data_IF_713459045724
#
_entry.id   IF_713459045724
#
_cell.length_a   1.000
_cell.length_b   1.000
_cell.length_c   1.000
_cell.angle_alpha   90.00
_cell.angle_beta   90.00
_cell.angle_gamma   90.00
#
_symmetry.space_group_name_H-M   'P 1'
#
loop_
_entity.id
_entity.type
_entity.pdbx_description
1 polymer ?
#
# COMPACT_ATOMS: atom_id res chain seq x y z
N UNK A 1 -9.58 11.97 3.24
CA UNK A 1 -8.64 10.62 3.66
C UNK A 1 -7.24 11.23 3.59
N UNK A 2 -6.18 10.85 4.47
CA UNK A 2 -5.10 10.72 3.64
C UNK A 2 -4.09 9.35 2.78
N UNK A 3 -4.30 9.56 1.74
CA UNK A 3 -4.24 8.39 1.05
C UNK A 3 -2.28 8.34 0.91
N UNK A 4 -1.88 7.37 1.92
CA UNK A 4 -0.28 7.13 2.00
C UNK A 4 0.27 6.54 0.84
N UNK A 5 1.28 7.14 0.29
CA UNK A 5 2.11 5.95 -0.88
C UNK A 5 2.47 4.67 -0.49
N UNK A 6 2.35 3.87 -0.89
CA UNK A 6 2.99 2.81 -0.83
C UNK A 6 4.24 2.17 0.01
N UNK A 7 5.57 3.46 0.14
CA UNK A 7 6.25 3.22 0.68
C UNK A 7 6.29 4.13 2.33
N UNK A 8 5.36 5.03 2.74
CA UNK A 8 5.02 5.29 3.69
C UNK A 8 4.03 4.21 4.70
N UNK A 9 2.88 4.12 3.80
CA UNK A 9 2.13 2.80 4.33
C UNK A 9 3.00 1.67 4.48
N UNK A 10 3.98 1.36 4.02
CA UNK A 10 4.81 0.36 4.56
C UNK A 10 5.49 0.33 5.49
N UNK A 11 6.20 1.94 5.82
CA UNK A 11 6.52 2.33 7.19
C UNK A 11 5.60 2.43 8.29
N UNK A 12 4.31 2.81 7.63
CA UNK A 12 3.00 2.82 9.29
C UNK A 12 3.12 1.40 9.54
N UNK A 13 3.08 0.42 8.29
CA UNK A 13 2.40 -1.34 8.74
C UNK A 13 3.58 -2.03 9.40
N UNK A 14 4.90 -1.25 9.44
CA UNK A 14 6.34 -1.98 9.69
C UNK A 14 6.03 -3.43 9.00
N UNK A 15 5.64 -3.23 7.58
CA UNK A 15 6.04 -4.54 6.98
C UNK A 15 6.84 -3.89 5.18
N UNK A 16 7.94 -4.91 4.73
CA UNK A 16 8.40 -4.25 4.18
C UNK A 16 7.50 -3.96 2.77
N UNK A 17 8.22 -3.32 1.38
CA UNK A 17 7.33 -3.11 0.62
C UNK A 17 6.57 -4.31 -0.34
N UNK A 18 7.52 -4.64 -0.48
CA UNK A 18 7.25 -6.64 -1.25
C UNK A 18 6.08 -7.21 -0.07
N UNK A 19 5.93 -7.36 0.83
CA UNK A 19 5.13 -7.87 1.78
C UNK A 19 3.77 -6.90 1.20
N UNK A 20 3.75 -5.88 1.60
CA UNK A 20 2.70 -4.99 1.33
C UNK A 20 2.23 -4.93 -0.27
N UNK A 21 3.14 -5.29 -1.32
CA UNK A 21 2.66 -5.18 -2.50
C UNK A 21 1.83 -6.79 -2.48
N UNK A 22 2.35 -7.72 -2.25
CA UNK A 22 1.74 -9.12 -1.95
C UNK A 22 0.40 -8.97 -1.50
N UNK A 23 -0.08 -8.22 0.23
CA UNK A 23 -0.59 -8.19 0.69
C UNK A 23 -1.87 -7.52 -0.41
N UNK A 24 -1.47 -6.75 -1.10
CA UNK A 24 -2.55 -6.15 -2.16
C UNK A 24 -3.00 -6.65 -2.70
N UNK A 25 -2.13 -7.40 -3.84
CA UNK A 25 -2.14 -8.46 -4.22
C UNK A 25 -3.14 -9.66 -4.62
N UNK A 26 -3.05 -9.94 -3.11
CA UNK A 26 -3.78 -11.20 -2.09
C UNK A 26 -5.74 -10.58 -1.88
N UNK A 27 -5.38 -8.88 -1.90
CA UNK A 27 -6.76 -8.69 -1.57
C UNK A 27 -6.72 -7.90 0.06
N UNK A 28 -6.36 -8.22 0.62
CA UNK A 28 -5.93 -7.93 2.57
C UNK A 28 -5.40 -6.85 2.62
N UNK A 29 -4.98 -5.76 1.81
CA UNK A 29 -5.07 -4.47 2.39
C UNK A 29 -5.87 -3.63 1.17
N UNK A 30 -6.76 -2.79 1.27
CA UNK A 30 -7.74 -1.97 -0.04
C UNK A 30 -6.25 -0.80 -0.46
N UNK A 31 -5.66 -1.15 -1.11
CA UNK A 31 -4.92 0.21 -2.23
C UNK A 31 -5.94 0.76 -3.54
N UNK A 32 -6.19 1.96 -3.70
CA UNK A 32 -6.06 2.58 -4.95
C UNK A 32 -5.15 2.71 -5.97
N UNK A 33 -5.14 1.89 -7.08
CA UNK A 33 -3.85 2.36 -8.05
C UNK A 33 -4.88 3.62 -8.49
N UNK A 34 -3.92 4.83 -7.91
CA UNK A 34 -3.79 6.27 -8.81
C UNK A 34 -2.21 6.49 -9.58
N UNK A 35 -2.87 6.12 -11.06
CA UNK A 35 -1.86 6.25 -12.04
C UNK A 35 -0.89 5.30 -11.59
N UNK A 36 0.47 5.88 -11.71
CA UNK A 36 1.75 4.30 -11.91
C UNK A 36 1.62 4.57 -10.33
N UNK A 37 1.44 4.73 -9.51
CA UNK A 37 1.29 4.70 -8.05
C UNK A 37 0.43 4.05 -7.29
N UNK A 38 0.47 3.25 -6.30
CA UNK A 38 -1.10 2.43 -4.95
C UNK A 38 -0.79 3.31 -4.08
N UNK A 39 -2.10 3.63 -3.51
CA UNK A 39 -2.33 4.89 -2.36
C UNK A 39 -3.56 3.90 -1.69
N UNK A 40 -2.72 3.99 -0.52
CA UNK A 40 -3.33 2.97 1.24
C UNK A 40 -3.85 4.38 1.53
N UNK A 41 -5.24 3.71 2.35
CA UNK A 41 -6.25 4.90 2.79
C UNK A 41 -5.49 4.71 4.46
#
# INVERSE_FOLDING_TARGET
>A
MKLYRTGKAAQLLGISKPTLLRKIKAGEIKAYRVGKEYRIP
#
